data_IF_040939093675
#
_entry.id   IF_040939093675
#
_cell.length_a   1.000
_cell.length_b   1.000
_cell.length_c   1.000
_cell.angle_alpha   90.00
_cell.angle_beta   90.00
_cell.angle_gamma   90.00
#
_symmetry.space_group_name_H-M   'P 1'
#
loop_
_entity.id
_entity.type
_entity.pdbx_description
1 polymer ?
#
# COMPACT_ATOMS: atom_id res chain seq x y z
N UNK A 1 -12.32 -6.60 -14.15
CA UNK A 1 -10.41 -6.68 -14.05
C UNK A 1 -9.40 -5.71 -13.44
N UNK A 2 -9.40 -4.58 -13.95
CA UNK A 2 -8.74 -3.65 -12.81
C UNK A 2 -8.79 -3.07 -11.87
N UNK A 3 -10.47 -2.84 -11.13
CA UNK A 3 -10.90 -2.80 -9.81
C UNK A 3 -10.49 -3.74 -9.02
N UNK A 4 -10.32 -4.99 -9.72
CA UNK A 4 -10.39 -5.78 -8.57
C UNK A 4 -8.66 -5.53 -7.55
N UNK A 5 -8.02 -5.44 -8.91
CA UNK A 5 -6.30 -5.38 -8.82
C UNK A 5 -6.15 -4.27 -7.75
N UNK A 6 -6.81 -3.10 -8.12
CA UNK A 6 -6.58 -1.81 -7.20
C UNK A 6 -6.57 -1.92 -5.90
N UNK A 7 -7.98 -3.00 -5.90
CA UNK A 7 -8.33 -3.06 -4.12
C UNK A 7 -7.37 -3.66 -3.40
N UNK A 8 -7.20 -5.14 -4.82
CA UNK A 8 -5.63 -6.17 -3.74
C UNK A 8 -4.72 -5.54 -3.78
N UNK A 9 -3.88 -4.17 -4.45
CA UNK A 9 -2.81 -3.69 -4.09
C UNK A 9 -3.21 -2.70 -2.89
N UNK A 10 -3.89 -2.32 -2.29
CA UNK A 10 -4.54 -1.12 -1.22
C UNK A 10 -3.78 -2.10 0.07
N UNK A 11 -5.10 -3.92 0.00
CA UNK A 11 -4.76 -4.55 0.85
C UNK A 11 -3.63 -5.11 1.40
N UNK A 12 -2.57 -5.20 -0.24
CA UNK A 12 -1.25 -5.64 0.18
C UNK A 12 0.27 -4.95 0.26
N UNK A 13 -0.35 -3.48 0.62
CA UNK A 13 0.25 -2.97 0.86
C UNK A 13 -0.34 -2.18 2.22
N UNK A 14 -1.09 -2.91 2.98
CA UNK A 14 -2.12 -2.76 4.23
C UNK A 14 -2.28 -1.00 4.64
N UNK A 15 -2.74 -0.27 3.14
CA UNK A 15 -3.14 0.97 3.49
C UNK A 15 -5.04 0.88 3.07
N UNK A 16 -5.34 1.41 3.70
CA UNK A 16 -6.87 2.12 3.51
C UNK A 16 -6.47 3.10 2.20
N UNK A 17 -7.37 3.49 1.52
CA UNK A 17 -7.32 4.84 0.18
C UNK A 17 -7.53 5.83 0.88
N UNK A 18 -8.04 6.09 2.50
CA UNK A 18 -8.22 7.26 3.10
C UNK A 18 -6.36 7.50 3.74
N UNK A 19 -5.64 6.68 4.23
CA UNK A 19 -4.51 6.40 4.24
C UNK A 19 -3.56 6.68 3.68
N UNK A 20 -3.53 6.08 2.24
CA UNK A 20 -2.85 7.08 0.98
C UNK A 20 -3.24 8.20 0.74
N UNK A 21 -4.48 8.66 0.45
CA UNK A 21 -4.78 9.76 0.26
C UNK A 21 -3.95 11.05 0.76
N UNK A 22 -3.82 10.72 2.83
CA UNK A 22 -3.43 11.21 3.66
C UNK A 22 -1.51 11.35 3.35
N UNK A 23 -0.94 10.54 2.86
CA UNK A 23 -0.05 10.05 2.79
C UNK A 23 0.64 10.94 1.31
N UNK A 24 0.02 11.28 0.20
CA UNK A 24 0.47 11.47 -0.71
C UNK A 24 -0.18 12.91 -0.96
N UNK A 25 -0.82 13.65 0.31
CA UNK A 25 -1.53 15.09 -0.03
C UNK A 25 -2.76 15.02 -1.09
N UNK A 26 -3.39 13.68 -1.21
CA UNK A 26 -4.66 13.66 -2.15
C UNK A 26 -6.46 13.77 -1.65
N UNK A 27 -6.52 14.17 -2.55
CA UNK A 27 -8.41 14.09 -1.66
C UNK A 27 -8.42 13.44 -2.15
N UNK A 28 -9.03 12.70 -0.76
CA UNK A 28 -9.80 11.05 -0.74
C UNK A 28 -10.88 11.12 -1.63
N UNK A 29 -11.66 11.59 -1.75
CA UNK A 29 -13.11 11.62 -2.68
C UNK A 29 -12.37 10.76 -4.28
N UNK A 30 -11.45 11.60 -4.80
CA UNK A 30 -10.70 11.19 -5.80
C UNK A 30 -10.10 9.92 -6.14
N UNK A 31 -9.75 9.67 -4.86
CA UNK A 31 -8.92 7.74 -4.35
C UNK A 31 -9.96 6.96 -4.58
N UNK A 32 -11.18 7.43 -3.86
CA UNK A 32 -12.35 6.80 -3.73
C UNK A 32 -13.07 6.89 -4.88
N UNK A 33 -13.31 7.29 -5.87
CA UNK A 33 -14.05 7.08 -7.35
C UNK A 33 -12.64 6.94 -8.24
N UNK A 34 -11.42 5.99 -8.42
CA UNK A 34 -10.97 5.09 -8.69
C UNK A 34 -11.61 3.90 -9.09
N UNK A 35 -12.50 3.56 -8.60
CA UNK A 35 -13.05 2.48 -8.48
C UNK A 35 -14.14 1.85 -9.54
N UNK A 36 -15.48 3.43 -9.29
CA UNK A 36 -16.54 3.45 -9.61
C UNK A 36 -16.76 4.63 -10.95
N UNK A 37 -15.90 5.50 -11.15
CA UNK A 37 -16.29 6.77 -11.96
C UNK A 37 -15.29 7.19 -12.75
N UNK A 38 -13.60 6.72 -12.34
CA UNK A 38 -12.53 7.40 -12.92
C UNK A 38 -11.88 6.22 -12.75
N UNK A 39 -10.35 5.96 -13.70
CA UNK A 39 -9.38 5.18 -13.29
C UNK A 39 -8.32 5.69 -12.53
N UNK A 40 -7.95 5.21 -11.79
CA UNK A 40 -6.34 5.59 -10.95
C UNK A 40 -5.15 5.74 -11.93
N UNK A 41 -4.84 6.81 -11.86
CA UNK A 41 -3.39 6.94 -12.27
C UNK A 41 -1.95 5.93 -12.69
N UNK A 42 -2.08 5.86 -13.76
CA UNK A 42 -0.66 4.64 -13.83
C UNK A 42 0.35 4.34 -12.88
N UNK A 43 1.10 5.85 -12.33
CA UNK A 43 1.84 5.52 -11.12
C UNK A 43 1.39 4.93 -9.71
N UNK A 44 -0.26 4.88 -9.59
CA UNK A 44 -0.48 4.25 -8.61
C UNK A 44 -0.52 2.71 -8.53
N UNK A 45 0.07 2.30 -9.76
CA UNK A 45 -0.30 0.50 -9.24
C UNK A 45 1.58 0.61 -9.01
N UNK A 46 2.59 1.28 -9.82
CA UNK A 46 3.66 0.71 -9.16
C UNK A 46 3.93 1.47 -7.88
N UNK A 47 3.43 2.21 -7.49
CA UNK A 47 3.74 2.86 -5.73
C UNK A 47 3.12 2.21 -5.03
N UNK A 48 1.61 1.37 -5.49
CA UNK A 48 1.42 0.56 -4.07
C UNK A 48 2.22 -0.53 -3.97
N UNK A 49 2.40 -1.53 -5.50
CA UNK A 49 3.51 -2.52 -5.14
C UNK A 49 4.91 -2.06 -4.18
N UNK A 50 5.52 -0.84 -4.64
CA UNK A 50 6.87 -0.84 -4.27
C UNK A 50 6.54 -0.77 -2.58
N UNK A 51 5.36 0.22 -2.50
CA UNK A 51 5.05 0.29 -0.79
C UNK A 51 4.65 -0.80 -0.05
N UNK A 52 4.54 -1.48 -0.61
CA UNK A 52 4.06 -3.38 -0.32
C UNK A 52 5.14 -3.94 0.26
N UNK A 53 6.23 -3.93 -0.56
CA UNK A 53 7.12 -4.39 -0.74
C UNK A 53 8.43 -3.82 0.02
N UNK A 54 8.41 -2.64 0.29
CA UNK A 54 8.98 -1.80 1.35
C UNK A 54 8.42 -2.02 2.86
N UNK A 55 7.34 -2.17 2.79
CA UNK A 55 6.72 -2.76 4.19
C UNK A 55 7.02 -4.23 4.76
N UNK A 56 7.19 -4.79 3.84
CA UNK A 56 7.15 -6.53 4.13
C UNK A 56 8.55 -6.17 4.30
N UNK A 57 9.61 -5.92 4.24
CA UNK A 57 10.85 -5.86 4.08
C UNK A 57 11.39 -5.14 5.17
N UNK A 58 10.63 -4.14 5.67
CA UNK A 58 10.66 -3.49 7.27
C UNK A 58 10.34 -4.61 8.56
N UNK A 59 8.97 -5.32 8.20
CA UNK A 59 8.36 -6.67 8.82
C UNK A 59 9.43 -7.69 9.19
N UNK A 60 9.94 -7.90 7.85
CA UNK A 60 11.48 -9.18 7.80
C UNK A 60 12.48 -8.80 8.53
N UNK A 61 13.28 -7.33 8.39
CA UNK A 61 13.75 -6.88 9.35
C UNK A 61 13.92 -6.95 10.80
N UNK A 62 12.65 -6.26 11.49
CA UNK A 62 12.19 -6.07 12.57
C UNK A 62 11.79 -7.60 12.98
N UNK A 63 11.93 -8.42 12.50
CA UNK A 63 11.51 -10.22 12.88
C UNK A 63 13.41 -10.34 12.82
N UNK A 64 13.94 -10.04 11.87
CA UNK A 64 15.26 -10.88 11.82
C UNK A 64 16.02 -10.15 13.73
N UNK A 65 15.90 -9.12 13.66
CA UNK A 65 16.35 -8.06 15.14
C UNK A 65 15.95 -9.30 15.91
N UNK A 66 14.31 -9.28 16.31
CA UNK A 66 13.87 -9.78 17.50
C UNK A 66 14.31 -11.54 18.00
N UNK A 67 14.90 -12.02 16.69
CA UNK A 67 15.50 -13.38 16.84
C UNK A 67 16.99 -13.05 17.47
N UNK A 68 17.52 -12.52 16.89
CA UNK A 68 19.30 -12.16 17.27
C UNK A 68 18.72 -11.86 18.77
N UNK A 69 18.19 -10.78 19.06
CA UNK A 69 18.20 -10.55 20.89
C UNK A 69 17.84 -11.81 21.68
N UNK A 70 16.38 -12.37 21.12
CA UNK A 70 16.38 -13.58 21.77
C UNK A 70 16.99 -14.91 22.12
N UNK A 71 18.55 -14.60 21.30
CA UNK A 71 19.70 -15.52 21.68
C UNK A 71 20.66 -15.42 22.47
N UNK A 72 20.20 -13.68 22.85
CA UNK A 72 21.17 -13.09 23.68
C UNK A 72 20.49 -13.60 25.39
#
# INVERSE_FOLDING_TARGET
MEREKLNTLFKHAGLSKKEFAQKLSMNYQSVNQWESTQNAPLWVWSWLENYAKARKFDEMMALGKSMEEGKR
#
